data_IF_090046885395
#
_entry.id   IF_090046885395
#
_cell.length_a   1.000
_cell.length_b   1.000
_cell.length_c   1.000
_cell.angle_alpha   90.00
_cell.angle_beta   90.00
_cell.angle_gamma   90.00
#
_symmetry.space_group_name_H-M   'P 1'
#
loop_
_entity.id
_entity.type
_entity.pdbx_description
1 polymer ?
#
# COMPACT_ATOMS: atom_id res chain seq x y z
N UNK A 1 5.31 -5.67 -6.75
CA UNK A 1 4.36 -5.11 -7.45
C UNK A 1 3.68 -5.93 -8.36
N UNK A 2 2.45 -5.59 -9.01
CA UNK A 2 2.09 -6.23 -9.69
C UNK A 2 1.59 -5.84 -11.42
N UNK A 3 1.34 -4.33 -10.93
CA UNK A 3 1.22 -3.05 -12.36
C UNK A 3 1.56 -2.21 -11.62
N UNK A 4 2.33 -1.16 -12.47
CA UNK A 4 2.46 0.29 -12.33
C UNK A 4 2.91 0.52 -13.58
N UNK A 5 1.44 1.72 -13.43
CA UNK A 5 0.60 2.18 -14.87
C UNK A 5 1.42 3.86 -14.36
N UNK A 6 2.22 3.88 -15.78
CA UNK A 6 2.81 5.38 -16.18
C UNK A 6 1.70 6.40 -16.46
N UNK A 7 0.56 5.84 -17.43
CA UNK A 7 -0.09 6.30 -18.27
C UNK A 7 -1.37 6.92 -17.37
N UNK A 8 -1.65 6.52 -16.67
CA UNK A 8 -2.52 6.62 -15.87
C UNK A 8 -2.50 7.12 -14.43
N UNK A 9 -1.13 6.87 -13.88
CA UNK A 9 -0.75 7.43 -12.33
C UNK A 9 -1.54 6.19 -11.41
N UNK A 10 -1.50 4.66 -11.39
CA UNK A 10 -1.74 4.19 -10.09
C UNK A 10 -0.57 2.82 -10.42
N UNK A 11 -1.01 2.08 -9.40
CA UNK A 11 -0.11 0.75 -9.04
C UNK A 11 -1.12 0.17 -8.12
N UNK A 12 -0.68 -1.21 -8.88
CA UNK A 12 -1.12 -2.49 -8.04
C UNK A 12 -0.14 -3.34 -7.54
N UNK A 13 -0.72 -3.09 -5.93
CA UNK A 13 0.30 -4.47 -5.39
C UNK A 13 -0.02 -5.47 -4.66
N UNK A 14 0.71 -6.31 -4.00
CA UNK A 14 0.35 -7.27 -2.87
C UNK A 14 1.09 -6.70 -1.36
N UNK A 15 0.24 -6.13 -0.50
CA UNK A 15 1.25 -5.67 0.72
C UNK A 15 1.12 -7.29 1.41
N UNK A 16 2.08 -7.49 1.74
CA UNK A 16 2.29 -8.71 2.82
C UNK A 16 2.87 -8.29 4.17
N UNK A 17 2.68 -8.00 5.52
CA UNK A 17 2.94 -7.96 6.71
C UNK A 17 2.74 -9.33 7.45
N UNK A 18 3.86 -9.40 7.98
CA UNK A 18 4.64 -10.82 9.35
C UNK A 18 4.66 -10.04 10.57
N UNK A 19 4.25 -8.78 10.78
CA UNK A 19 4.40 -8.06 12.13
C UNK A 19 2.97 -7.39 12.56
N UNK A 20 2.56 -7.53 13.72
CA UNK A 20 1.43 -7.18 14.17
C UNK A 20 1.90 -5.37 14.83
N UNK A 21 0.71 -4.73 15.27
CA UNK A 21 0.77 -3.25 15.31
C UNK A 21 0.78 -2.21 14.24
N UNK A 22 0.84 -1.15 14.66
CA UNK A 22 0.73 0.07 13.41
C UNK A 22 1.74 0.22 12.28
N UNK A 23 1.31 -0.04 10.63
CA UNK A 23 2.15 0.33 9.86
C UNK A 23 2.52 1.43 9.20
N UNK A 24 1.52 2.09 9.54
CA UNK A 24 1.63 3.46 8.57
C UNK A 24 0.20 4.61 8.90
N UNK A 25 0.48 5.51 8.81
CA UNK A 25 -0.22 6.81 8.79
C UNK A 25 -0.34 7.76 7.66
N UNK A 26 -1.48 8.02 6.90
CA UNK A 26 -1.05 8.18 5.31
C UNK A 26 -2.80 8.83 5.24
N UNK A 27 -2.36 9.69 3.90
CA UNK A 27 -3.77 9.97 3.22
C UNK A 27 -3.55 9.90 1.77
N UNK A 28 -4.81 9.74 0.94
CA UNK A 28 -4.22 9.11 -0.12
C UNK A 28 -5.22 10.54 -1.35
N UNK A 29 -4.96 11.19 -2.48
CA UNK A 29 -5.68 12.42 -2.73
C UNK A 29 -6.36 12.11 -4.01
N UNK A 30 -6.23 10.80 -3.84
CA UNK A 30 -7.10 9.86 -4.90
C UNK A 30 -7.86 8.49 -4.27
N UNK A 31 -8.44 7.96 -5.06
CA UNK A 31 -9.62 6.35 -4.38
C UNK A 31 -8.15 5.30 -4.39
N UNK A 32 -8.83 4.31 -3.29
CA UNK A 32 -7.94 3.36 -3.24
C UNK A 32 -9.09 1.55 -3.13
N UNK A 33 -8.75 0.72 -3.78
CA UNK A 33 -9.69 -0.18 -3.89
C UNK A 33 -8.46 -1.48 -3.18
N UNK A 34 -9.05 -2.05 -2.15
CA UNK A 34 -8.48 -3.43 -1.95
C UNK A 34 -8.85 -4.89 -1.74
N UNK A 35 -8.44 -5.73 -1.73
CA UNK A 35 -9.25 -6.83 -1.44
C UNK A 35 -8.04 -7.64 -0.43
N UNK A 36 -8.33 -8.30 0.63
CA UNK A 36 -7.84 -9.19 1.48
C UNK A 36 -7.76 -10.52 1.26
N UNK A 37 -6.53 -11.12 0.90
CA UNK A 37 -6.93 -12.38 0.57
C UNK A 37 -5.60 -13.24 1.61
N UNK A 38 -5.48 -12.53 3.01
CA UNK A 38 -5.03 -13.48 4.33
C UNK A 38 -5.52 -12.52 5.35
N UNK A 39 -5.49 -13.00 6.41
CA UNK A 39 -5.47 -12.34 7.25
C UNK A 39 -6.26 -10.96 7.67
N UNK A 40 -6.15 -9.99 8.55
CA UNK A 40 -7.57 -8.91 8.77
C UNK A 40 -6.19 -7.92 8.78
N UNK A 41 -7.13 -6.74 8.80
CA UNK A 41 -6.50 -5.11 9.51
C UNK A 41 -7.71 -4.60 9.53
N UNK A 42 -7.52 -3.76 10.07
CA UNK A 42 -8.16 -2.48 10.27
C UNK A 42 -7.45 -0.88 10.19
N UNK A 43 -8.46 0.09 10.04
CA UNK A 43 -7.89 2.13 10.08
C UNK A 43 -8.03 2.26 12.09
N UNK A 44 -7.79 2.98 12.71
CA UNK A 44 -7.85 3.42 13.70
C UNK A 44 -9.14 4.24 14.15
N UNK A 45 -9.22 5.13 12.88
CA UNK A 45 -10.38 5.47 12.44
C UNK A 45 -11.76 5.20 12.05
N UNK A 46 -11.99 3.68 12.32
CA UNK A 46 -12.95 3.28 11.68
C UNK A 46 -13.49 2.27 12.02
N UNK A 47 -14.31 1.94 12.74
CA UNK A 47 -14.86 0.54 13.61
C UNK A 47 -15.37 -1.00 12.53
N UNK A 48 -15.01 -0.04 11.44
CA UNK A 48 -15.37 -1.86 10.32
C UNK A 48 -14.02 -2.45 10.78
N UNK A 49 -13.67 -3.62 10.50
CA UNK A 49 -12.37 -4.29 9.70
C UNK A 49 -12.39 -5.14 8.69
N UNK A 50 -11.36 -5.35 7.83
CA UNK A 50 -11.12 -6.25 7.10
C UNK A 50 -10.80 -7.10 7.15
N UNK A 51 -11.29 -8.73 6.63
CA UNK A 51 -11.12 -10.19 6.66
C UNK A 51 -11.01 -10.72 5.43
N UNK A 52 -10.40 -11.64 5.26
CA UNK A 52 -10.24 -12.33 4.12
C UNK A 52 -11.61 -12.81 3.22
N UNK A 53 -11.36 -12.02 2.19
CA UNK A 53 -12.38 -11.91 0.84
C UNK A 53 -13.02 -10.55 1.25
N UNK A 54 -12.54 -9.49 1.94
CA UNK A 54 -13.03 -8.35 2.08
C UNK A 54 -13.16 -7.16 0.77
N UNK A 55 -13.77 -6.74 0.68
CA UNK A 55 -14.00 -5.49 -0.61
C UNK A 55 -13.46 -4.35 0.33
N UNK A 56 -12.53 -3.42 0.36
CA UNK A 56 -12.50 -2.41 1.03
C UNK A 56 -12.27 -0.80 -0.49
N UNK A 57 -12.81 0.45 0.12
CA UNK A 57 -13.02 1.12 -1.00
C UNK A 57 -12.45 2.32 0.31
N UNK A 58 -11.80 3.14 -0.35
CA UNK A 58 -11.35 4.51 0.59
C UNK A 58 -11.07 5.52 -0.27
N UNK A 59 -12.75 6.67 -0.05
CA UNK A 59 -12.31 7.51 -1.12
C UNK A 59 -11.58 8.55 -0.49
N UNK A 60 -11.06 9.39 -1.77
CA UNK A 60 -10.11 10.36 -1.62
C UNK A 60 -9.78 11.42 -0.35
N UNK A 61 -8.94 11.74 0.36
CA UNK A 61 -8.55 12.79 1.15
C UNK A 61 -8.84 12.37 2.21
N UNK A 62 -8.91 11.09 2.85
CA UNK A 62 -9.19 10.41 3.95
C UNK A 62 -7.47 10.58 4.74
N UNK A 63 -7.68 10.43 5.82
CA UNK A 63 -5.94 10.29 6.58
C UNK A 63 -6.58 9.19 7.89
N UNK A 64 -5.79 8.15 7.74
CA UNK A 64 -5.79 6.81 8.28
C UNK A 64 -4.81 5.84 9.13
N UNK A 65 -4.84 4.77 10.02
CA UNK A 65 -4.05 4.83 10.50
C UNK A 65 -3.68 2.92 9.84
N UNK A 66 -3.24 2.33 9.74
CA UNK A 66 -3.43 1.17 9.24
C UNK A 66 -2.99 -0.45 10.11
N UNK A 67 -3.75 -0.67 10.84
CA UNK A 67 -2.95 -1.93 12.01
C UNK A 67 -3.48 -2.80 11.76
N UNK A 68 -2.43 -3.96 11.88
CA UNK A 68 -2.81 -5.49 11.98
C UNK A 68 -2.91 -5.83 13.58
N UNK A 69 -3.85 -6.57 13.72
CA UNK A 69 -4.29 -7.47 14.87
C UNK A 69 -2.98 -8.38 15.47
N UNK A 70 -2.65 -8.03 16.51
CA UNK A 70 -1.73 -9.30 17.48
C UNK A 70 -1.82 -10.66 16.70
N UNK A 71 -3.23 -11.17 17.01
CA UNK A 71 -3.36 -12.58 16.76
C UNK A 71 -3.50 -13.04 15.03
N UNK A 72 -2.79 -11.81 14.26
CA UNK A 72 -2.40 -12.35 12.83
C UNK A 72 -1.51 -12.09 12.54
N UNK A 73 -1.14 -13.68 12.43
CA UNK A 73 0.74 -13.93 11.82
C UNK A 73 1.19 -13.32 10.65
N UNK A 74 0.02 -13.16 9.49
CA UNK A 74 0.45 -12.49 8.34
C UNK A 74 -1.05 -12.17 7.81
N UNK A 75 -1.08 -10.70 7.22
CA UNK A 75 -2.03 -10.15 6.41
C UNK A 75 -1.46 -9.92 4.84
N UNK A 76 -2.06 -10.62 3.83
CA UNK A 76 -1.90 -9.79 2.41
C UNK A 76 -2.94 -9.65 2.16
N UNK A 77 -2.81 -7.93 1.49
CA UNK A 77 -4.25 -7.65 0.74
C UNK A 77 -3.19 -7.06 -0.85
N UNK A 78 -4.19 -7.16 -1.54
CA UNK A 78 -4.39 -6.37 -2.59
C UNK A 78 -4.54 -5.14 -3.06
N UNK A 79 -3.69 -4.45 -3.24
CA UNK A 79 -4.47 -2.23 -3.61
C UNK A 79 -3.77 -2.23 -4.48
N UNK A 80 -4.90 -1.31 -5.07
CA UNK A 80 -5.13 -0.70 -6.27
C UNK A 80 -4.98 0.71 -5.60
N UNK A 81 -4.01 1.49 -6.18
CA UNK A 81 -3.77 2.80 -5.44
C UNK A 81 -3.36 3.78 -6.53
N UNK A 82 -4.51 4.68 -6.94
CA UNK A 82 -4.30 5.82 -7.64
C UNK A 82 -3.49 6.71 -7.37
N UNK A 83 -2.57 7.64 -7.89
CA UNK A 83 -2.29 8.80 -7.94
C UNK A 83 -1.10 8.89 -6.89
N UNK A 84 -1.43 8.67 -5.59
CA UNK A 84 -0.10 9.17 -4.54
C UNK A 84 -0.47 8.27 -3.51
N UNK A 85 0.83 8.30 -2.52
CA UNK A 85 0.27 7.49 -0.72
C UNK A 85 1.61 8.59 -0.17
N UNK A 86 0.96 9.93 0.70
CA UNK A 86 1.39 10.85 1.22
C UNK A 86 1.84 10.31 3.01
N UNK A 87 2.54 10.08 3.57
CA UNK A 87 2.78 9.77 4.55
C UNK A 87 2.46 10.77 5.82
N UNK A 88 2.03 10.62 7.19
CA UNK A 88 2.18 12.17 7.96
C UNK A 88 2.35 11.78 9.17
N UNK A 89 2.54 12.26 10.10
CA UNK A 89 3.02 12.55 11.49
C UNK A 89 1.34 12.74 12.33
N UNK A 90 1.18 11.99 13.50
CA UNK A 90 0.35 12.75 14.21
C UNK A 90 -0.12 14.16 14.10
N UNK A 91 0.50 15.09 13.82
CA UNK A 91 0.02 16.37 13.56
C UNK A 91 -0.64 16.79 12.14
N UNK A 92 -0.07 15.76 11.17
CA UNK A 92 -0.83 15.75 9.84
C UNK A 92 0.48 16.82 8.99
N UNK A 93 1.39 16.77 9.60
CA UNK A 93 2.88 16.99 8.63
C UNK A 93 3.43 15.56 8.04
N UNK A 94 3.80 16.42 6.42
CA UNK A 94 3.58 15.01 5.71
C UNK A 94 5.02 14.45 5.97
N UNK A 95 5.37 13.97 5.70
CA UNK A 95 6.98 12.71 6.28
C UNK A 95 7.49 12.16 5.32
N UNK A 96 6.44 11.66 3.88
CA UNK A 96 6.76 10.06 2.66
C UNK A 96 5.78 10.92 1.88
N UNK A 97 6.35 10.51 0.98
CA UNK A 97 5.63 10.25 -0.38
C UNK A 97 5.80 9.56 -1.05
N UNK A 98 4.94 8.96 -2.02
CA UNK A 98 5.17 7.99 -3.01
C UNK A 98 4.12 7.92 -4.05
N UNK A 99 4.41 7.99 -5.63
CA UNK A 99 3.47 7.52 -6.43
C UNK A 99 3.90 6.23 -7.13
N UNK A 100 4.06 6.00 -8.68
CA UNK A 100 4.16 4.83 -9.47
C UNK A 100 5.52 5.15 -9.78
N UNK A 101 5.89 6.33 -10.21
CA UNK A 101 7.38 6.72 -10.22
C UNK A 101 8.04 6.50 -9.20
N UNK A 102 8.31 6.89 -7.95
CA UNK A 102 8.78 6.37 -6.96
C UNK A 102 9.00 4.88 -6.31
N UNK A 103 7.47 4.23 -6.78
CA UNK A 103 7.41 2.74 -6.73
C UNK A 103 8.39 2.13 -7.75
N UNK A 104 8.12 2.83 -8.69
CA UNK A 104 9.75 2.17 -9.83
C UNK A 104 10.91 2.18 -8.81
N UNK A 105 11.24 3.35 -9.02
CA UNK A 105 12.78 3.40 -8.57
C UNK A 105 12.64 2.65 -6.98
N UNK A 106 12.07 2.25 -6.15
CA UNK A 106 12.29 1.99 -4.97
C UNK A 106 12.33 0.40 -5.39
N UNK A 107 11.71 -0.24 -6.37
CA UNK A 107 11.61 -1.73 -7.05
C UNK A 107 13.03 -1.85 -7.58
N UNK A 108 13.41 -1.04 -8.45
CA UNK A 108 14.52 -1.37 -8.89
C UNK A 108 15.59 -1.33 -8.24
N UNK A 109 15.85 0.04 -7.10
CA UNK A 109 16.25 -0.40 -6.26
C UNK A 109 16.85 -1.65 -5.26
N UNK A 110 15.67 -2.16 -4.95
CA UNK A 110 15.46 -3.53 -4.51
C UNK A 110 16.00 -4.67 -5.41
N UNK A 111 15.27 -4.31 -6.46
CA UNK A 111 16.04 -5.73 -7.55
C UNK A 111 17.23 -6.18 -7.35
N UNK A 112 17.73 -4.78 -7.86
CA UNK A 112 19.52 -4.30 -7.81
C UNK A 112 20.08 -5.38 -6.55
N UNK A 113 19.34 -4.95 -5.07
CA UNK A 113 20.15 -5.00 -4.23
C UNK A 113 20.21 -6.71 -3.66
N UNK A 114 18.73 -7.24 -4.27
CA UNK A 114 18.80 -8.59 -4.15
C UNK A 114 19.21 -9.71 -4.80
N UNK A 115 19.61 -9.08 -5.96
CA UNK A 115 20.74 -9.83 -7.69
C UNK A 115 20.13 -10.12 -8.44
N UNK A 116 18.53 -9.97 -8.56
CA UNK A 116 17.39 -9.82 -9.29
C UNK A 116 17.90 -8.88 -10.85
N UNK A 117 18.69 -7.67 -10.54
CA UNK A 117 19.01 -6.69 -11.34
C UNK A 117 17.94 -5.74 -11.47
N UNK A 118 17.96 -4.44 -11.60
CA UNK A 118 17.67 -3.41 -11.70
C UNK A 118 16.01 -3.49 -12.86
N UNK A 119 16.93 -4.16 -13.93
CA UNK A 119 15.25 -4.61 -14.99
C UNK A 119 14.32 -5.26 -14.60
N UNK A 120 14.25 -6.33 -13.43
CA UNK A 120 13.42 -7.10 -13.10
C UNK A 120 12.19 -6.65 -12.96
N UNK A 121 12.19 -4.65 -12.80
CA UNK A 121 10.64 -4.36 -12.44
C UNK A 121 10.05 -3.92 -13.69
N UNK A 122 10.68 -4.02 -14.86
CA UNK A 122 10.59 -3.65 -16.18
C UNK A 122 9.11 -4.46 -16.79
N UNK A 123 8.73 -5.50 -16.21
CA UNK A 123 7.65 -6.42 -16.36
C UNK A 123 6.48 -5.80 -16.09
N UNK A 124 6.34 -4.93 -14.69
CA UNK A 124 5.53 -4.84 -13.75
C UNK A 124 5.03 -3.45 -14.50
N UNK A 125 5.57 -2.70 -15.83
CA UNK A 125 5.36 -1.36 -15.87
C UNK A 125 4.35 -1.54 -17.19
N UNK A 126 2.69 -1.44 -16.96
CA UNK A 126 1.96 -1.20 -17.90
C UNK A 126 1.02 0.00 -18.31
#
# INVERSE_FOLDING_TARGET
PLCLNTVQGYWVNLLRVRKSGVLSRHRHPAPVHGVVLRGSWHYLEHDWKATEGSYVFEPPGETHTLVVPENVPEMITMFHITGAMIYVDPYGRQTGYEDVFTKIEMCRAHYTKTGLGGDYVDQFIC
#
